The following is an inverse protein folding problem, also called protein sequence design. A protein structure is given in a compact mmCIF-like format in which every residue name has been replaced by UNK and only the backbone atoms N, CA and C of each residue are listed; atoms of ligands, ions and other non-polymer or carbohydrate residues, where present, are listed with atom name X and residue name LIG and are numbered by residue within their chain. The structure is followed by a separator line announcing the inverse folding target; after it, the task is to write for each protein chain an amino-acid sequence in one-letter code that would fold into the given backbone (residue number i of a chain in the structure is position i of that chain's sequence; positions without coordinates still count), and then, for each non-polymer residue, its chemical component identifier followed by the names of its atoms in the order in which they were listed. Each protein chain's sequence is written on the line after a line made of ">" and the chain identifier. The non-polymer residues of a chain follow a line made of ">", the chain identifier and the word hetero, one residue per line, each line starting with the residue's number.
data_IF_874006576115
#
_entry.id   IF_874006576115
#
_cell.length_a   1.000
_cell.length_b   1.000
_cell.length_c   1.000
_cell.angle_alpha   90.00
_cell.angle_beta   90.00
_cell.angle_gamma   90.00
#
_symmetry.space_group_name_H-M   'P 1'
#
loop_
_entity.id
_entity.type
_entity.pdbx_description
1 polymer ?
#
# COMPACT_ATOMS: atom_id res chain seq x y z
N UNK A 1 -40.81 -70.64 -9.02
CA UNK A 1 -42.31 -70.74 -8.44
C UNK A 1 -42.45 -71.52 -7.70
N UNK A 2 -43.84 -70.21 -7.18
CA UNK A 2 -44.64 -70.68 -5.99
C UNK A 2 -43.66 -70.33 -4.37
N UNK A 3 -44.04 -69.91 -3.59
CA UNK A 3 -45.61 -69.48 -3.30
C UNK A 3 -45.77 -68.62 -1.69
N UNK A 4 -46.69 -67.55 -1.91
CA UNK A 4 -47.42 -67.17 -0.85
C UNK A 4 -47.30 -67.04 0.46
N UNK A 5 -47.30 -65.46 1.10
CA UNK A 5 -47.50 -65.82 2.39
C UNK A 5 -48.05 -66.45 3.58
N UNK A 6 -48.05 -66.10 4.86
CA UNK A 6 -48.90 -65.48 5.71
C UNK A 6 -48.03 -64.90 7.28
N UNK A 7 -49.14 -63.99 7.43
CA UNK A 7 -49.58 -63.34 8.88
C UNK A 7 -48.73 -62.71 9.87
N UNK A 8 -49.23 -61.18 10.17
CA UNK A 8 -49.16 -60.49 11.06
C UNK A 8 -49.55 -61.47 12.55
N UNK A 9 -48.84 -60.64 13.66
CA UNK A 9 -49.30 -59.74 14.54
C UNK A 9 -48.18 -58.96 15.51
N UNK A 10 -49.08 -58.10 15.62
CA UNK A 10 -49.75 -57.12 16.36
C UNK A 10 -48.89 -55.45 16.70
N UNK A 11 -50.02 -54.59 16.90
CA UNK A 11 -49.45 -53.36 17.44
C UNK A 11 -49.14 -53.20 18.74
N UNK A 12 -47.95 -52.71 19.09
CA UNK A 12 -48.13 -51.74 19.86
C UNK A 12 -46.31 -50.81 20.08
N UNK A 13 -46.81 -48.98 20.48
CA UNK A 13 -45.91 -48.30 20.93
C UNK A 13 -45.20 -47.87 20.14
N UNK A 14 -45.42 -46.59 19.53
CA UNK A 14 -45.02 -44.79 19.97
C UNK A 14 -43.65 -44.78 20.02
N UNK A 15 -43.79 -43.31 19.10
CA UNK A 15 -42.83 -42.15 19.27
C UNK A 15 -41.47 -42.13 18.54
N UNK A 16 -41.42 -41.38 17.48
CA UNK A 16 -40.73 -41.03 16.66
C UNK A 16 -39.83 -39.80 17.34
N UNK A 17 -38.71 -40.04 17.56
CA UNK A 17 -37.47 -39.42 18.11
C UNK A 17 -37.01 -38.42 16.96
N UNK A 18 -37.53 -37.18 17.05
CA UNK A 18 -36.71 -35.99 15.73
C UNK A 18 -36.02 -34.44 16.84
N UNK A 19 -35.45 -34.73 17.48
CA UNK A 19 -35.07 -33.45 18.35
C UNK A 19 -33.72 -32.78 17.53
N UNK A 20 -33.99 -31.37 17.57
CA UNK A 20 -33.40 -30.42 16.50
C UNK A 20 -32.07 -30.20 17.25
N UNK A 21 -30.50 -29.91 16.40
CA UNK A 21 -29.90 -28.88 17.17
C UNK A 21 -29.54 -28.14 18.44
N UNK A 22 -28.66 -28.74 18.57
CA UNK A 22 -27.42 -27.72 19.20
C UNK A 22 -26.22 -27.95 19.14
N UNK A 23 -25.36 -27.74 17.97
CA UNK A 23 -23.76 -28.21 17.91
C UNK A 23 -23.25 -26.76 17.85
N UNK A 24 -22.78 -26.65 19.21
CA UNK A 24 -21.98 -25.87 19.41
C UNK A 24 -20.12 -25.38 18.42
N UNK A 25 -20.34 -24.26 17.79
CA UNK A 25 -19.41 -24.25 16.83
C UNK A 25 -17.85 -23.93 17.92
N UNK A 26 -16.77 -25.43 17.60
CA UNK A 26 -15.49 -24.51 17.91
C UNK A 26 -14.95 -23.44 17.61
N UNK A 27 -14.73 -22.66 18.63
CA UNK A 27 -13.69 -21.58 18.65
C UNK A 27 -12.73 -21.52 17.30
N UNK A 28 -13.31 -20.64 16.29
CA UNK A 28 -12.48 -20.44 15.06
C UNK A 28 -11.29 -19.47 15.78
N UNK A 29 -10.59 -19.87 14.99
CA UNK A 29 -8.99 -19.29 15.25
C UNK A 29 -9.56 -17.91 14.39
N UNK A 30 -9.47 -16.63 14.98
CA UNK A 30 -9.22 -15.04 14.77
C UNK A 30 -8.06 -15.05 14.02
N UNK A 31 -8.56 -14.92 12.63
CA UNK A 31 -7.27 -14.48 11.77
C UNK A 31 -6.47 -13.25 12.13
N UNK A 32 -5.36 -13.50 12.61
CA UNK A 32 -4.49 -12.67 12.66
C UNK A 32 -4.71 -10.81 12.19
N UNK A 33 -5.10 -10.14 12.90
CA UNK A 33 -4.94 -8.47 12.20
C UNK A 33 -4.18 -8.45 11.12
N UNK A 34 -4.37 -8.59 9.62
CA UNK A 34 -4.03 -8.03 8.55
C UNK A 34 -3.46 -6.50 8.97
N UNK A 35 -2.29 -5.89 9.41
CA UNK A 35 -2.51 -4.53 9.26
C UNK A 35 -2.68 -4.00 8.09
N UNK A 36 -3.70 -3.29 7.69
CA UNK A 36 -4.68 -2.71 6.77
C UNK A 36 -3.81 -1.24 6.79
N UNK A 37 -3.01 -0.68 6.11
CA UNK A 37 -1.79 0.07 5.49
C UNK A 37 -2.85 0.74 4.21
N UNK A 38 -3.65 1.26 4.81
CA UNK A 38 -4.64 2.68 3.96
C UNK A 38 -3.68 3.59 4.12
N UNK A 39 -3.54 4.37 3.11
CA UNK A 39 -3.19 6.08 3.07
C UNK A 39 -4.15 6.67 3.20
N UNK A 40 -5.92 6.12 3.94
CA UNK A 40 -6.66 6.72 3.89
C UNK A 40 -7.40 5.87 5.14
N UNK A 41 -6.54 6.71 6.61
CA UNK A 41 -7.96 6.38 7.64
C UNK A 41 -7.43 7.72 8.99
N UNK A 42 -8.69 7.79 9.04
CA UNK A 42 -9.76 8.75 9.92
C UNK A 42 -10.81 8.87 9.79
N UNK A 43 -11.78 8.37 10.76
CA UNK A 43 -13.21 8.65 11.12
C UNK A 43 -13.06 8.03 12.53
N UNK A 44 -13.06 7.70 13.12
CA UNK A 44 -13.66 7.11 14.58
C UNK A 44 -14.33 8.77 15.35
N UNK A 45 -15.17 8.81 15.11
CA UNK A 45 -16.16 9.95 16.09
C UNK A 45 -17.13 9.02 16.69
N UNK A 46 -16.71 8.82 17.42
CA UNK A 46 -17.81 8.13 18.77
C UNK A 46 -19.39 8.71 18.86
N UNK A 47 -20.12 7.63 19.19
CA UNK A 47 -21.73 8.22 18.90
C UNK A 47 -21.74 9.05 20.47
N UNK A 48 -22.53 9.79 20.52
CA UNK A 48 -23.14 10.96 21.33
C UNK A 48 -24.25 11.55 20.94
N UNK A 49 -25.29 10.44 21.41
CA UNK A 49 -26.92 11.66 21.20
C UNK A 49 -27.41 12.36 22.10
N UNK A 50 -27.69 13.76 21.80
CA UNK A 50 -28.17 14.68 22.20
C UNK A 50 -28.57 16.09 21.76
N UNK A 51 -29.81 16.62 21.34
CA UNK A 51 -29.55 17.77 20.54
C UNK A 51 -29.22 18.40 21.70
N UNK A 52 -28.45 19.52 21.76
CA UNK A 52 -27.87 20.83 21.95
C UNK A 52 -27.03 21.37 21.82
N UNK A 53 -27.05 22.58 21.14
CA UNK A 53 -26.60 24.14 20.83
C UNK A 53 -25.36 23.88 20.34
N UNK A 54 -24.70 23.16 19.00
CA UNK A 54 -23.48 23.35 18.57
C UNK A 54 -23.22 25.26 18.62
N UNK A 55 -21.92 25.78 19.22
CA UNK A 55 -21.56 26.88 19.15
C UNK A 55 -20.50 26.22 17.77
N UNK A 56 -20.62 26.66 16.55
CA UNK A 56 -19.47 26.46 15.36
C UNK A 56 -18.36 26.83 15.97
N UNK A 57 -17.19 26.36 16.45
CA UNK A 57 -15.96 26.64 16.40
C UNK A 57 -15.65 25.67 15.36
N UNK A 58 -15.22 26.71 14.49
CA UNK A 58 -14.21 26.10 13.19
C UNK A 58 -13.22 25.67 13.53
N UNK A 59 -13.21 24.04 14.03
CA UNK A 59 -11.90 23.55 14.04
C UNK A 59 -11.29 23.58 12.47
N UNK A 60 -10.45 23.96 12.76
CA UNK A 60 -9.48 24.03 11.05
C UNK A 60 -9.27 22.21 11.14
N UNK A 61 -10.15 21.75 9.62
CA UNK A 61 -9.61 20.59 9.33
C UNK A 61 -8.19 20.45 8.78
N UNK A 62 -7.18 19.87 9.47
CA UNK A 62 -5.88 19.38 9.04
C UNK A 62 -6.38 18.50 7.80
N UNK A 63 -5.30 18.76 6.36
CA UNK A 63 -5.66 17.83 5.46
C UNK A 63 -5.89 16.70 5.80
N UNK A 64 -6.59 15.67 5.04
CA UNK A 64 -6.98 14.05 5.51
C UNK A 64 -6.01 13.59 4.68
N UNK A 65 -4.71 13.53 4.44
CA UNK A 65 -3.59 12.55 3.69
C UNK A 65 -2.82 12.19 4.59
N UNK A 66 -2.48 11.34 5.01
CA UNK A 66 -1.32 10.40 5.53
C UNK A 66 -0.14 10.57 4.72
N UNK A 67 0.91 11.10 5.19
CA UNK A 67 2.30 10.97 4.12
C UNK A 67 2.87 9.03 4.35
N UNK A 68 2.53 9.28 2.79
CA UNK A 68 3.30 7.90 2.48
C UNK A 68 4.35 7.36 1.30
N UNK A 69 5.05 6.36 0.93
CA UNK A 69 5.76 6.40 0.12
C UNK A 69 4.57 5.65 -1.25
N UNK A 70 5.19 6.27 -2.27
CA UNK A 70 4.33 6.35 -3.11
C UNK A 70 4.97 5.28 -4.45
N UNK A 71 6.07 5.33 -4.96
CA UNK A 71 6.97 4.83 -5.80
C UNK A 71 8.35 5.05 -5.41
N UNK A 72 8.79 4.06 -6.44
CA UNK A 72 10.41 3.49 -5.50
C UNK A 72 10.90 2.83 -7.14
N UNK A 73 11.84 3.34 -7.37
CA UNK A 73 12.70 2.44 -8.25
C UNK A 73 14.22 2.53 -7.84
N UNK A 74 15.18 1.42 -7.62
CA UNK A 74 15.85 0.83 -7.07
C UNK A 74 17.21 0.25 -8.57
N UNK A 75 16.87 0.21 -9.74
CA UNK A 75 17.82 -0.24 -10.66
C UNK A 75 16.95 0.25 -12.09
N UNK A 76 17.59 0.11 -13.17
CA UNK A 76 17.31 0.03 -14.34
C UNK A 76 18.36 -0.38 -15.14
N UNK A 77 17.65 -0.89 -16.43
CA UNK A 77 18.42 -1.41 -17.57
C UNK A 77 19.89 -0.60 -17.87
N UNK A 78 21.40 -1.32 -18.08
CA UNK A 78 22.15 -0.76 -18.07
C UNK A 78 23.01 0.38 -17.29
N UNK A 79 22.90 1.73 -17.11
CA UNK A 79 23.62 2.22 -16.37
C UNK A 79 22.60 2.65 -14.93
N UNK A 80 22.62 2.53 -13.37
CA UNK A 80 21.92 2.83 -12.52
C UNK A 80 22.17 4.44 -12.61
N UNK A 81 20.91 4.95 -12.93
CA UNK A 81 21.30 6.18 -12.91
C UNK A 81 20.12 6.65 -12.17
N UNK A 82 18.37 6.47 -12.02
CA UNK A 82 18.02 6.61 -12.27
C UNK A 82 17.03 6.41 -10.69
N UNK A 83 17.78 6.20 -9.54
CA UNK A 83 17.49 5.63 -8.21
C UNK A 83 16.22 6.74 -7.52
N UNK A 84 15.29 6.51 -7.43
CA UNK A 84 14.67 6.79 -6.79
C UNK A 84 13.58 6.52 -6.01
N UNK A 85 13.28 7.26 -4.65
CA UNK A 85 12.01 7.30 -3.86
C UNK A 85 10.97 8.06 -3.67
N UNK A 86 9.82 8.38 -3.51
CA UNK A 86 8.76 9.18 -4.30
C UNK A 86 7.94 8.96 -2.74
N UNK A 87 7.52 10.52 -2.00
CA UNK A 87 6.75 10.36 -1.00
C UNK A 87 5.23 10.92 -1.43
N UNK A 88 4.58 11.00 -1.09
CA UNK A 88 3.10 11.14 -1.38
C UNK A 88 2.32 11.55 0.10
N UNK A 89 1.52 12.84 0.26
CA UNK A 89 1.27 13.47 0.79
C UNK A 89 0.38 14.92 0.88
N UNK A 90 -0.30 15.62 1.94
CA UNK A 90 -0.74 17.03 2.00
C UNK A 90 0.24 17.71 0.96
N UNK A 91 0.08 19.10 0.33
CA UNK A 91 1.28 20.33 0.06
C UNK A 91 1.41 20.59 1.15
N UNK A 92 2.05 21.18 1.47
CA UNK A 92 3.10 21.57 2.77
C UNK A 92 2.88 21.05 4.16
N UNK A 93 2.63 19.67 4.24
CA UNK A 93 2.81 18.60 5.50
C UNK A 93 3.96 18.89 5.44
N UNK A 94 4.66 18.69 6.81
CA UNK A 94 5.99 18.84 7.57
C UNK A 94 6.63 17.55 7.65
N UNK A 95 7.47 17.37 7.01
CA UNK A 95 8.15 15.35 7.51
C UNK A 95 9.56 15.64 8.65
N UNK A 96 9.05 16.68 9.43
CA UNK A 96 9.98 16.89 10.69
C UNK A 96 9.47 15.46 11.63
N UNK A 97 10.69 14.68 12.21
CA UNK A 97 10.99 13.86 12.75
C UNK A 97 10.56 12.22 12.43
N UNK A 98 10.73 12.63 10.57
CA UNK A 98 10.27 11.18 9.46
C UNK A 98 12.22 11.34 9.11
N UNK A 99 12.27 9.80 8.89
CA UNK A 99 13.38 9.13 8.22
C UNK A 99 12.66 8.58 6.91
N UNK A 100 13.31 8.63 5.75
CA UNK A 100 13.77 7.47 5.07
C UNK A 100 14.71 6.48 5.57
N UNK A 101 14.46 5.09 5.39
CA UNK A 101 15.08 4.24 5.87
C UNK A 101 15.31 2.88 5.05
N UNK A 102 16.18 2.61 4.16
CA UNK A 102 16.17 1.17 3.73
C UNK A 102 17.15 -0.03 4.39
N UNK A 103 16.29 -1.14 5.12
CA UNK A 103 16.92 -2.50 5.26
C UNK A 103 17.17 -3.34 4.67
N UNK A 104 18.52 -4.34 4.21
CA UNK A 104 18.61 -5.34 4.18
C UNK A 104 19.47 -6.49 4.55
N UNK A 105 20.64 -7.06 4.07
CA UNK A 105 21.60 -7.91 4.42
C UNK A 105 22.46 -7.08 5.29
N UNK A 106 23.02 -7.60 6.58
CA UNK A 106 24.52 -7.05 6.36
C UNK A 106 25.63 -8.04 6.64
N UNK A 107 26.87 -8.01 7.54
CA UNK A 107 27.67 -9.08 7.68
C UNK A 107 27.11 -10.17 8.12
N UNK A 108 27.53 -11.52 7.70
CA UNK A 108 27.08 -12.34 7.82
C UNK A 108 26.90 -12.63 9.45
N UNK A 109 27.67 -12.03 10.44
CA UNK A 109 27.11 -11.93 12.02
C UNK A 109 26.15 -10.64 12.23
N UNK A 110 25.84 -10.08 11.30
CA UNK A 110 24.48 -9.09 11.45
C UNK A 110 22.78 -9.48 10.97
N UNK A 111 23.25 -10.64 9.79
CA UNK A 111 21.96 -11.00 9.70
C UNK A 111 21.67 -10.25 8.84
N UNK A 112 19.74 -10.58 8.50
CA UNK A 112 19.47 -9.19 8.15
C UNK A 112 18.80 -7.91 9.07
N UNK A 113 17.91 -6.90 8.54
CA UNK A 113 17.16 -5.80 8.95
C UNK A 113 18.64 -4.74 9.63
N UNK A 114 19.55 -4.76 8.99
CA UNK A 114 20.71 -3.76 8.65
C UNK A 114 20.27 -2.55 7.79
N UNK A 115 20.63 -0.75 8.21
CA UNK A 115 20.70 -0.39 7.70
C UNK A 115 21.25 0.39 6.57
N UNK A 116 20.90 0.16 5.58
CA UNK A 116 22.14 0.93 4.17
C UNK A 116 21.07 2.02 3.56
N UNK A 117 21.00 2.57 3.20
CA UNK A 117 20.26 4.14 3.60
C UNK A 117 19.23 4.51 4.53
N UNK A 118 19.83 5.53 4.68
CA UNK A 118 19.58 6.66 6.01
C UNK A 118 19.22 8.13 5.98
N UNK A 119 17.98 8.43 5.40
CA UNK A 119 17.95 9.77 4.99
C UNK A 119 17.22 10.60 6.26
N UNK A 120 17.60 11.77 6.60
CA UNK A 120 16.91 12.50 7.91
C UNK A 120 16.06 13.56 6.76
N UNK A 121 14.58 13.59 7.11
CA UNK A 121 13.74 14.62 6.30
C UNK A 121 13.42 15.58 7.54
N UNK A 122 14.17 16.03 8.44
CA UNK A 122 13.87 17.06 9.00
C UNK A 122 13.94 18.36 8.04
N UNK A 123 12.95 19.05 8.06
CA UNK A 123 13.02 19.97 7.72
C UNK A 123 12.57 20.62 6.22
N UNK A 124 12.09 19.58 5.44
CA UNK A 124 10.83 19.08 4.48
C UNK A 124 9.87 19.29 4.89
N UNK A 125 9.38 19.39 3.57
CA UNK A 125 7.64 19.54 3.68
C UNK A 125 7.68 18.95 1.93
N UNK A 126 6.26 18.34 2.05
CA UNK A 126 5.51 17.67 0.39
C UNK A 126 5.70 18.81 -0.45
N UNK A 127 5.60 19.20 -1.65
CA UNK A 127 5.52 19.97 -2.30
C UNK A 127 4.39 20.18 -2.79
N UNK A 128 4.06 21.30 -3.71
CA UNK A 128 2.75 21.87 -4.07
C UNK A 128 1.54 21.41 -4.46
N UNK A 129 2.74 19.89 -5.26
CA UNK A 129 1.92 18.79 -6.42
C UNK A 129 1.77 18.09 -5.63
N UNK A 130 2.11 17.59 -4.02
CA UNK A 130 1.85 16.56 -3.46
C UNK A 130 2.62 15.37 -3.20
N UNK A 131 3.68 15.47 -3.83
CA UNK A 131 4.68 14.60 -4.00
C UNK A 131 6.15 15.15 -3.85
N UNK A 132 6.84 14.40 -2.81
CA UNK A 132 8.19 14.92 -2.89
C UNK A 132 9.15 13.47 -3.54
N UNK A 133 10.09 13.78 -4.47
CA UNK A 133 10.62 13.00 -5.08
C UNK A 133 12.05 13.06 -4.42
N UNK A 134 12.73 11.97 -4.11
CA UNK A 134 14.17 11.87 -3.82
C UNK A 134 14.85 11.01 -4.28
N UNK A 135 15.68 11.58 -5.08
CA UNK A 135 16.35 11.11 -6.03
C UNK A 135 17.94 10.81 -6.48
N UNK A 136 18.70 10.43 -6.67
CA UNK A 136 20.60 11.03 -7.02
C UNK A 136 20.66 11.78 -8.21
N UNK A 137 21.73 12.54 -8.26
CA UNK A 137 22.41 13.72 -9.24
C UNK A 137 22.23 13.35 -10.47
N UNK A 138 22.08 11.41 -10.50
CA UNK A 138 22.78 11.14 -12.07
C UNK A 138 21.15 11.13 -12.39
N UNK A 139 20.16 10.96 -11.90
CA UNK A 139 18.87 11.07 -11.88
C UNK A 139 18.19 11.77 -13.35
N UNK A 140 17.74 10.98 -14.57
CA UNK A 140 17.20 11.43 -15.74
C UNK A 140 15.84 11.39 -16.20
N UNK A 141 15.14 10.78 -15.43
CA UNK A 141 14.07 10.75 -15.41
C UNK A 141 12.90 11.84 -14.98
N UNK A 142 13.17 12.53 -14.28
CA UNK A 142 12.67 13.65 -13.54
C UNK A 142 13.49 14.53 -12.46
N UNK A 143 13.03 15.82 -12.26
CA UNK A 143 14.48 16.56 -11.19
C UNK A 143 13.57 16.45 -9.64
N UNK A 144 14.69 15.69 -9.15
CA UNK A 144 14.11 15.38 -8.24
C UNK A 144 14.10 16.67 -7.18
N UNK A 145 13.16 16.73 -6.11
CA UNK A 145 12.75 17.80 -4.90
C UNK A 145 14.41 17.67 -3.89
N UNK A 146 14.51 16.54 -3.50
CA UNK A 146 15.99 16.43 -2.64
C UNK A 146 17.14 15.44 -3.28
N UNK A 147 18.25 16.19 -3.63
CA UNK A 147 19.08 15.51 -4.24
C UNK A 147 20.25 14.85 -2.76
N UNK A 148 20.19 13.42 -3.29
CA UNK A 148 20.88 12.82 -2.08
C UNK A 148 21.72 11.55 -2.79
N UNK A 149 22.60 10.94 -2.04
CA UNK A 149 22.97 9.82 -2.55
C UNK A 149 21.41 8.57 -1.56
N UNK A 150 21.32 7.19 -2.70
CA UNK A 150 20.18 6.92 -2.20
C UNK A 150 21.17 5.23 -1.60
N UNK A 151 22.08 5.21 -2.63
CA UNK A 151 23.07 3.97 -3.09
C UNK A 151 21.77 2.57 -2.76
N UNK A 152 20.80 2.08 -3.35
CA UNK A 152 20.10 1.00 -3.25
C UNK A 152 20.62 0.05 -3.56
N UNK A 153 20.23 -1.28 -2.90
CA UNK A 153 21.01 -2.77 -3.40
C UNK A 153 20.40 -3.22 -4.19
N UNK A 154 21.14 -4.55 -5.10
CA UNK A 154 20.66 -4.54 -6.00
C UNK A 154 20.90 -6.03 -5.82
N UNK A 155 19.83 -7.35 -6.21
CA UNK A 155 19.40 -8.46 -6.18
C UNK A 155 19.53 -9.53 -4.66
N UNK A 156 18.92 -8.31 -3.77
CA UNK A 156 18.57 -9.03 -2.48
C UNK A 156 17.38 -8.79 -2.09
N UNK A 157 16.81 -8.81 -1.04
CA UNK A 157 15.57 -8.61 -0.05
C UNK A 157 15.89 -6.82 0.66
N UNK A 158 15.47 -6.02 0.19
CA UNK A 158 15.75 -4.65 0.98
C UNK A 158 13.75 -4.14 0.86
N UNK A 159 13.74 -3.33 2.41
CA UNK A 159 12.50 -3.23 2.81
C UNK A 159 12.86 -1.50 2.88
N UNK A 160 11.65 -0.75 2.30
CA UNK A 160 12.07 0.93 2.09
C UNK A 160 10.56 0.89 3.39
N UNK A 161 11.26 2.14 4.29
CA UNK A 161 10.78 2.28 5.01
C UNK A 161 10.37 3.77 5.52
N UNK A 162 9.54 4.23 6.14
CA UNK A 162 9.63 5.48 6.20
C UNK A 162 9.04 5.16 7.86
N UNK A 163 10.10 5.89 8.35
CA UNK A 163 10.24 5.72 10.05
C UNK A 163 10.10 6.77 10.74
N UNK A 164 8.92 7.27 11.50
CA UNK A 164 9.18 7.96 12.89
C UNK A 164 9.94 7.89 14.27
N UNK A 165 10.90 9.11 14.59
CA UNK A 165 11.24 9.19 15.94
C UNK A 165 12.45 8.27 15.79
N UNK A 166 13.11 7.74 14.78
CA UNK A 166 14.40 7.49 14.42
C UNK A 166 15.75 7.62 15.30
N UNK A 167 16.19 6.78 16.15
CA UNK A 167 17.35 6.99 16.84
C UNK A 167 18.47 5.96 16.86
N UNK A 168 18.98 5.99 15.32
CA UNK A 168 19.96 4.93 14.83
C UNK A 168 21.13 5.30 14.33
N UNK A 169 21.79 4.70 13.32
CA UNK A 169 22.95 5.40 12.59
C UNK A 169 22.64 4.51 11.39
N UNK A 170 23.78 4.97 10.29
CA UNK A 170 23.45 4.30 9.23
C UNK A 170 24.37 2.82 9.57
N UNK A 171 24.07 1.56 9.17
CA UNK A 171 25.07 0.16 9.37
C UNK A 171 24.43 -0.49 10.67
N UNK A 172 23.90 0.23 12.13
CA UNK A 172 22.90 -0.23 12.56
C UNK A 172 22.17 -1.29 12.41
N UNK A 173 21.78 -2.32 12.93
CA UNK A 173 20.92 -3.47 12.84
C UNK A 173 19.46 -3.47 13.38
N UNK A 174 18.39 -3.35 12.63
CA UNK A 174 17.52 -2.93 13.19
C UNK A 174 16.54 -4.84 14.00
N UNK A 175 16.81 -5.55 13.83
CA UNK A 175 16.52 -6.77 13.87
C UNK A 175 17.28 -7.84 14.68
N UNK A 176 17.85 -7.35 15.37
CA UNK A 176 19.08 -7.82 16.24
C UNK A 176 19.09 -9.50 16.61
N UNK A 177 18.27 -10.35 16.67
CA UNK A 177 18.09 -11.35 17.07
C UNK A 177 17.81 -12.60 15.94
N UNK A 178 18.01 -11.86 14.53
CA UNK A 178 17.62 -12.43 13.24
C UNK A 178 16.20 -13.17 13.31
N UNK A 179 15.21 -12.77 13.73
CA UNK A 179 13.92 -13.21 14.26
C UNK A 179 12.81 -12.56 12.89
N UNK A 180 13.38 -11.62 11.79
CA UNK A 180 13.08 -10.97 10.99
C UNK A 180 11.43 -10.38 11.48
N UNK A 181 11.65 -9.78 12.58
CA UNK A 181 10.59 -8.97 13.41
C UNK A 181 11.55 -7.91 13.58
N UNK A 182 11.28 -6.65 13.34
CA UNK A 182 12.19 -5.37 13.82
C UNK A 182 11.89 -4.96 15.23
N UNK A 183 13.49 -4.99 16.24
CA UNK A 183 13.26 -4.52 17.35
C UNK A 183 12.92 -3.15 18.01
N UNK A 184 12.17 -3.24 18.96
CA UNK A 184 11.15 -1.92 19.57
C UNK A 184 12.15 -1.36 20.19
N UNK A 185 12.26 0.31 20.04
CA UNK A 185 12.62 1.06 20.95
C UNK A 185 14.50 1.93 20.15
N UNK A 186 14.43 1.57 18.85
CA UNK A 186 15.39 2.45 18.09
C UNK A 186 14.37 3.29 17.39
N UNK A 187 12.76 3.21 17.28
CA UNK A 187 11.95 3.83 16.12
C UNK A 187 10.92 4.58 17.21
N UNK A 188 9.94 5.09 16.94
CA UNK A 188 8.73 5.26 17.46
C UNK A 188 7.49 4.46 16.77
N UNK A 189 8.06 4.70 15.76
CA UNK A 189 6.48 4.26 14.76
C UNK A 189 7.08 4.40 13.23
N UNK A 190 6.58 2.85 12.62
CA UNK A 190 6.70 2.30 11.35
C UNK A 190 5.32 3.09 10.57
N UNK A 191 5.66 4.18 9.84
CA UNK A 191 4.39 5.15 8.92
C UNK A 191 4.20 4.06 7.89
N UNK A 192 5.13 3.79 7.13
CA UNK A 192 4.82 3.17 6.01
C UNK A 192 5.89 2.42 5.25
N UNK A 193 5.28 0.57 5.03
CA UNK A 193 6.51 0.29 4.43
C UNK A 193 6.59 -0.63 3.38
N UNK A 194 7.38 -1.25 2.73
CA UNK A 194 7.69 -1.93 1.39
C UNK A 194 8.64 -2.46 1.39
N UNK A 195 8.40 -3.79 0.96
CA UNK A 195 9.94 -5.09 0.59
C UNK A 195 9.91 -4.91 -0.93
N UNK A 196 10.76 -4.72 -1.40
CA UNK A 196 11.15 -5.43 -2.99
C UNK A 196 11.84 -6.44 -2.80
N UNK A 197 11.64 -7.70 -3.52
CA UNK A 197 11.86 -9.29 -2.86
C UNK A 197 12.06 -9.62 -4.24
N UNK A 198 13.11 -10.89 -4.20
CA UNK A 198 13.85 -11.82 -4.86
C UNK A 198 13.16 -13.21 -5.02
N UNK A 199 12.41 -13.34 -3.81
CA UNK A 199 11.38 -14.73 -3.29
C UNK A 199 9.98 -14.07 -2.46
N UNK A 200 8.97 -14.86 -3.14
CA UNK A 200 7.76 -15.50 -2.27
C UNK A 200 8.07 -16.71 -1.37
N UNK A 201 8.03 -15.92 -0.22
CA UNK A 201 7.90 -16.84 1.27
C UNK A 201 8.06 -15.69 2.27
N UNK A 202 6.92 -15.58 3.10
CA UNK A 202 7.41 -14.66 4.34
C UNK A 202 8.72 -15.44 4.66
N UNK A 203 9.16 -14.71 5.36
CA UNK A 203 10.81 -14.56 6.68
C UNK A 203 10.63 -15.80 7.55
N UNK A 204 11.24 -16.64 6.76
CA UNK A 204 12.24 -18.16 7.67
C UNK A 204 13.46 -17.13 8.55
N UNK A 205 13.45 -17.04 9.91
CA UNK A 205 14.80 -16.91 10.56
C UNK A 205 16.22 -17.84 10.09
N UNK A 206 17.05 -17.29 9.34
CA UNK A 206 18.64 -17.70 8.96
C UNK A 206 18.13 -17.52 7.43
N UNK A 207 17.40 -17.26 6.57
CA UNK A 207 17.32 -16.47 5.28
C UNK A 207 16.95 -14.90 5.39
N UNK A 208 16.72 -14.16 3.81
CA UNK A 208 16.65 -12.82 3.82
C UNK A 208 15.38 -12.59 3.96
N UNK A 209 15.50 -11.50 4.94
CA UNK A 209 13.95 -11.26 5.58
C UNK A 209 13.53 -9.87 4.79
N UNK A 210 12.05 -10.16 4.99
CA UNK A 210 11.34 -8.90 4.46
C UNK A 210 10.33 -8.51 5.66
N UNK A 211 10.62 -7.25 5.84
CA UNK A 211 9.90 -6.42 6.89
C UNK A 211 8.40 -6.19 6.57
N UNK A 212 7.73 -5.77 5.17
CA UNK A 212 6.65 -5.20 4.91
C UNK A 212 6.13 -6.39 4.16
N UNK A 213 4.99 -5.58 3.62
CA UNK A 213 4.26 -6.46 1.82
C UNK A 213 5.46 -6.21 1.25
N UNK A 214 5.75 -7.31 0.31
CA UNK A 214 6.47 -8.01 -0.46
C UNK A 214 6.08 -7.82 -1.63
N UNK A 215 6.44 -6.81 -2.52
CA UNK A 215 5.93 -7.16 -4.21
C UNK A 215 7.77 -7.45 -5.29
N UNK A 216 7.36 -8.57 -5.58
CA UNK A 216 8.04 -9.35 -6.51
C UNK A 216 8.36 -11.06 -5.36
N UNK A 217 9.14 -11.66 -6.00
CA UNK A 217 9.38 -11.73 -7.90
C UNK A 217 8.55 -12.28 -8.45
N UNK A 218 8.13 -11.62 -10.01
CA UNK A 218 7.93 -12.35 -10.90
C UNK A 218 8.39 -12.70 -12.26
N UNK A 219 8.32 -14.00 -12.33
CA UNK A 219 9.68 -14.52 -12.82
C UNK A 219 11.26 -14.12 -12.42
N UNK A 220 11.55 -14.97 -11.45
CA UNK A 220 12.84 -14.77 -10.89
C UNK A 220 13.67 -13.86 -10.60
N UNK A 221 13.08 -12.87 -10.86
CA UNK A 221 13.69 -11.59 -11.07
C UNK A 221 13.13 -10.15 -9.66
N UNK A 222 14.31 -9.92 -8.96
CA UNK A 222 13.70 -8.77 -8.00
C UNK A 222 13.55 -7.36 -8.78
N UNK A 223 12.04 -7.16 -8.49
CA UNK A 223 11.50 -5.85 -9.28
C UNK A 223 12.34 -4.61 -9.68
N UNK A 224 12.61 -3.68 -10.07
CA UNK A 224 14.12 -2.51 -10.57
C UNK A 224 13.13 -1.28 -10.25
N UNK A 225 11.67 -1.44 -10.22
CA UNK A 225 10.35 -0.51 -10.16
C UNK A 225 8.85 -0.78 -9.50
N UNK A 226 8.89 -0.27 -8.70
CA UNK A 226 7.67 -0.40 -7.88
C UNK A 226 6.79 0.95 -7.36
N UNK A 227 5.32 1.07 -8.03
CA UNK A 227 4.52 2.29 -7.77
C UNK A 227 3.18 0.87 -6.71
N UNK A 228 3.01 2.67 -5.97
CA UNK A 228 1.61 2.25 -5.23
C UNK A 228 0.44 2.88 -6.21
N UNK A 229 -0.50 1.76 -6.16
CA UNK A 229 -1.77 2.09 -7.00
C UNK A 229 -2.79 3.08 -5.69
N UNK A 230 -3.11 4.12 -6.55
CA UNK A 230 -4.39 4.73 -5.86
C UNK A 230 -5.29 3.94 -4.79
N UNK A 231 -5.77 2.69 -5.11
CA UNK A 231 -6.63 2.09 -4.37
C UNK A 231 -5.51 1.44 -3.05
N UNK A 232 -4.01 1.74 -2.60
CA UNK A 232 -3.32 1.68 -1.72
C UNK A 232 -2.32 0.02 -2.14
N UNK A 233 -3.06 -0.77 -2.96
CA UNK A 233 -2.08 -1.74 -3.55
C UNK A 233 -0.76 -1.68 -4.18
N UNK A 234 0.22 -1.89 -3.59
CA UNK A 234 1.68 -2.08 -4.13
C UNK A 234 1.73 -2.99 -5.87
N UNK A 235 2.13 -2.31 -7.21
CA UNK A 235 2.20 -3.33 -8.47
C UNK A 235 3.63 -3.03 -8.56
N UNK A 236 4.11 -4.18 -9.32
CA UNK A 236 5.75 -4.41 -10.21
C UNK A 236 5.55 -2.92 -11.07
N UNK A 237 6.24 -1.96 -11.14
CA UNK A 237 6.42 -1.49 -12.40
C UNK A 237 7.32 -2.20 -13.85
N UNK A 238 7.68 -1.51 -14.89
CA UNK A 238 8.26 -1.78 -15.71
C UNK A 238 9.64 -1.93 -16.03
N UNK A 239 10.67 -2.60 -15.67
CA UNK A 239 11.21 -2.75 -16.29
C UNK A 239 12.70 -1.27 -16.28
N UNK A 240 12.65 -1.06 -17.55
CA UNK A 240 12.50 -0.04 -18.68
C UNK A 240 12.05 1.37 -18.47
N UNK A 241 12.87 2.43 -18.16
CA UNK A 241 12.54 3.90 -17.75
C UNK A 241 11.06 4.51 -18.90
N UNK A 242 12.28 4.32 -20.39
CA UNK A 242 11.82 5.26 -21.30
C UNK A 242 10.68 3.92 -22.10
N UNK A 243 9.50 4.75 -22.07
CA UNK A 243 8.43 4.38 -22.67
C UNK A 243 7.86 3.27 -21.45
N UNK A 244 8.02 3.38 -19.89
CA UNK A 244 7.90 2.91 -18.88
C UNK A 244 6.49 3.64 -18.38
N UNK A 245 6.03 2.93 -16.87
CA UNK A 245 4.97 3.44 -16.51
C UNK A 245 5.43 4.21 -15.04
N UNK A 246 6.95 4.76 -14.95
CA UNK A 246 7.16 5.73 -13.91
C UNK A 246 6.77 7.04 -14.11
N UNK A 247 6.15 7.71 -12.84
CA UNK A 247 5.60 8.86 -13.02
C UNK A 247 6.01 9.71 -11.40
N UNK A 248 7.34 9.77 -11.66
CA UNK A 248 7.71 10.86 -10.99
C UNK A 248 7.00 12.17 -10.89
N UNK A 249 6.83 12.68 -9.76
CA UNK A 249 6.12 14.17 -9.31
C UNK A 249 4.60 14.08 -9.75
N UNK A 250 4.05 12.76 -10.30
CA UNK A 250 2.75 12.61 -10.78
C UNK A 250 1.77 11.37 -10.50
N UNK A 251 0.85 11.66 -10.68
CA UNK A 251 -0.23 9.53 -10.02
C UNK A 251 0.11 9.09 -10.53
N UNK A 252 -0.09 7.85 -9.90
CA UNK A 252 1.02 6.29 -10.41
C UNK A 252 -0.47 5.65 -11.00
N UNK A 253 -0.25 5.33 -12.31
CA UNK A 253 -1.48 4.57 -13.20
C UNK A 253 -1.69 3.45 -13.16
N UNK A 254 -1.49 2.95 -11.84
CA UNK A 254 -1.58 0.84 -11.88
C UNK A 254 -2.91 0.77 -11.21
N UNK A 255 -4.13 1.36 -10.69
CA UNK A 255 -5.40 0.93 -10.38
C UNK A 255 -6.78 0.22 -11.50
N UNK A 256 -5.63 0.30 -12.98
CA UNK A 256 -6.19 -1.01 -13.66
C UNK A 256 -6.40 -2.14 -13.36
N UNK A 257 -7.66 -2.83 -12.47
CA UNK A 257 -8.03 -4.05 -12.66
C UNK A 257 -8.77 -3.89 -14.02
N UNK A 258 -7.75 -4.06 -15.03
CA UNK A 258 -8.33 -4.06 -16.52
C UNK A 258 -8.60 -2.75 -17.56
N UNK A 259 -8.33 -1.80 -16.62
CA UNK A 259 -8.97 -1.04 -17.79
C UNK A 259 -7.51 0.19 -18.04
N UNK A 260 -6.83 0.33 -19.11
CA UNK A 260 -5.82 1.28 -19.98
C UNK A 260 -5.99 2.64 -19.55
N UNK A 261 -6.81 3.15 -18.88
CA UNK A 261 -6.69 4.76 -19.04
C UNK A 261 -7.52 5.43 -17.74
N UNK A 262 -6.39 6.63 -17.20
CA UNK A 262 -6.80 7.10 -16.31
C UNK A 262 -8.48 7.65 -16.38
N UNK A 263 -9.57 7.79 -15.48
CA UNK A 263 -11.17 7.97 -15.69
C UNK A 263 -11.62 7.10 -16.18
N UNK A 264 -11.12 5.54 -16.52
CA UNK A 264 -12.28 4.84 -16.64
C UNK A 264 -12.63 3.60 -15.43
N UNK A 265 -13.74 4.39 -14.92
CA UNK A 265 -14.26 3.92 -13.47
C UNK A 265 -14.68 2.70 -12.65
N UNK A 266 -15.58 2.07 -14.31
CA UNK A 266 -16.01 0.86 -14.38
C UNK A 266 -15.41 0.26 -15.14
N UNK A 267 -14.21 0.19 -15.92
CA UNK A 267 -13.41 -1.27 -16.28
C UNK A 267 -13.64 -1.04 -17.42
N UNK A 268 -14.57 -0.57 -18.41
CA UNK A 268 -15.20 -1.22 -19.38
C UNK A 268 -14.32 -0.33 -21.20
N UNK A 269 -12.82 0.15 -21.02
CA UNK A 269 -12.25 0.82 -21.85
C UNK A 269 -12.50 2.13 -22.33
N UNK A 270 -13.66 2.52 -21.89
CA UNK A 270 -13.76 3.44 -22.08
C UNK A 270 -14.43 5.06 -21.14
N UNK A 271 -13.79 5.89 -21.43
CA UNK A 271 -14.47 6.88 -20.68
C UNK A 271 -15.11 7.92 -20.75
N UNK A 272 -16.63 7.71 -20.03
CA UNK A 272 -17.74 8.49 -20.87
C UNK A 272 -18.89 8.43 -19.84
N UNK A 273 -20.16 8.69 -20.06
CA UNK A 273 -20.88 9.63 -19.18
C UNK A 273 -21.30 8.41 -17.69
N UNK A 274 -20.99 7.08 -18.52
CA UNK A 274 -21.08 6.19 -17.32
C UNK A 274 -20.08 6.66 -16.01
N UNK A 275 -18.84 6.56 -16.22
CA UNK A 275 -17.63 6.90 -15.72
C UNK A 275 -17.98 8.67 -14.69
N UNK A 276 -18.48 9.69 -15.36
CA UNK A 276 -18.98 11.22 -14.80
C UNK A 276 -19.97 10.61 -13.93
N UNK A 277 -20.94 9.81 -14.63
CA UNK A 277 -22.05 9.15 -13.24
C UNK A 277 -21.21 8.60 -11.94
N UNK A 278 -20.09 7.84 -12.17
CA UNK A 278 -19.95 7.22 -10.90
C UNK A 278 -18.84 8.06 -9.94
N UNK A 279 -17.87 9.53 -10.79
CA UNK A 279 -17.65 10.62 -10.28
C UNK A 279 -18.58 11.18 -9.80
N UNK A 280 -19.59 11.48 -9.73
CA UNK A 280 -20.66 12.46 -9.69
C UNK A 280 -21.33 11.88 -8.10
N UNK A 281 -21.16 10.45 -8.03
CA UNK A 281 -22.07 10.01 -6.91
C UNK A 281 -20.86 9.54 -5.65
N UNK A 282 -19.98 10.04 -6.04
CA UNK A 282 -18.49 10.13 -4.80
C UNK A 282 -18.18 11.39 -4.54
N UNK A 283 -19.20 12.21 -5.44
CA UNK A 283 -18.19 13.84 -4.85
C UNK A 283 -18.08 14.51 -3.53
N UNK A 284 -17.18 14.73 -2.98
CA UNK A 284 -16.96 15.28 -1.49
C UNK A 284 -16.72 13.92 -0.60
N UNK A 285 -16.89 12.44 -1.42
CA UNK A 285 -16.19 11.65 -0.72
C UNK A 285 -14.59 11.48 -1.00
N UNK A 286 -14.13 10.58 -0.25
CA UNK A 286 -12.92 9.97 -0.23
C UNK A 286 -13.11 8.53 -1.03
N UNK A 287 -12.75 8.65 -2.31
CA UNK A 287 -12.82 7.47 -2.89
C UNK A 287 -11.70 7.14 -3.82
N UNK A 288 -10.53 6.07 -3.28
CA UNK A 288 -9.56 5.96 -4.20
C UNK A 288 -9.52 5.59 -5.76
N UNK A 289 -10.56 5.31 -6.14
CA UNK A 289 -10.95 4.86 -7.67
C UNK A 289 -11.02 6.32 -8.25
N UNK A 290 -12.30 6.96 -7.77
CA UNK A 290 -12.61 8.19 -8.43
C UNK A 290 -12.20 9.32 -8.35
N UNK A 291 -11.16 9.79 -7.01
CA UNK A 291 -10.27 10.26 -6.68
C UNK A 291 -8.99 10.81 -7.72
N UNK A 292 -9.24 10.58 -9.36
CA UNK A 292 -8.13 11.20 -9.92
C UNK A 292 -6.96 11.54 -9.34
N UNK A 293 -7.12 13.05 -8.95
CA UNK A 293 -5.84 13.86 -8.61
C UNK A 293 -5.18 13.22 -7.32
N UNK A 294 -5.86 11.88 -6.53
CA UNK A 294 -5.18 11.54 -4.98
C UNK A 294 -5.63 12.63 -4.39
N UNK A 295 -5.87 13.35 -4.19
CA UNK A 295 -5.88 14.52 -2.95
C UNK A 295 -6.27 13.77 -1.61
N UNK A 296 -7.38 12.84 -1.84
CA UNK A 296 -8.01 12.22 -0.69
C UNK A 296 -9.69 12.66 -0.71
N UNK A 297 -9.95 13.59 -1.62
CA UNK A 297 -11.41 13.79 -2.40
C UNK A 297 -11.46 13.98 -3.09
N UNK A 298 -12.78 13.58 -3.79
CA UNK A 298 -13.33 13.20 -5.04
C UNK A 298 -14.06 14.47 -5.17
N UNK A 299 -13.13 15.52 -6.49
CA UNK A 299 -13.98 17.17 -6.14
C UNK A 299 -13.97 17.94 -8.23
N UNK A 300 -13.54 18.88 -7.93
CA UNK A 300 -13.31 19.86 -9.51
C UNK A 300 -12.30 19.34 -10.09
N UNK A 301 -11.10 19.08 -9.59
CA UNK A 301 -10.05 18.85 -10.42
C UNK A 301 -10.20 17.02 -10.85
N UNK A 302 -10.45 16.10 -10.28
CA UNK A 302 -11.10 14.92 -10.33
C UNK A 302 -12.09 14.46 -11.63
N UNK A 303 -13.09 15.70 -11.64
CA UNK A 303 -13.74 15.62 -13.03
C UNK A 303 -12.93 16.38 -14.30
N UNK A 304 -11.85 17.50 -13.79
CA UNK A 304 -11.23 18.16 -14.69
C UNK A 304 -10.46 17.16 -15.82
N UNK A 305 -9.92 16.31 -14.96
CA UNK A 305 -9.15 15.09 -15.63
C UNK A 305 -9.92 14.08 -15.91
N UNK A 306 -11.25 13.83 -15.24
CA UNK A 306 -12.08 12.23 -16.13
C UNK A 306 -12.14 13.07 -17.51
N UNK A 307 -12.60 14.40 -17.77
CA UNK A 307 -13.05 14.83 -18.72
C UNK A 307 -11.76 15.49 -19.82
N UNK A 308 -10.51 15.26 -19.53
CA UNK A 308 -9.44 15.56 -20.22
C UNK A 308 -8.73 14.46 -21.14
N UNK A 309 -9.50 13.08 -20.80
CA UNK A 309 -9.12 11.68 -20.94
C UNK A 309 -10.66 10.96 -21.55
N UNK A 310 -11.22 11.93 -21.92
CA UNK A 310 -12.80 11.13 -22.56
C UNK A 310 -12.69 10.46 -23.64
N UNK A 311 -13.26 9.61 -23.88
CA UNK A 311 -13.22 8.67 -24.76
C UNK A 311 -13.00 6.97 -25.03
N UNK A 312 -11.95 6.51 -25.36
CA UNK A 312 -11.87 5.31 -25.75
C UNK A 312 -10.31 4.73 -25.04
N UNK A 313 -10.28 4.13 -23.89
CA UNK A 313 -8.33 3.74 -23.58
C UNK A 313 -7.47 3.71 -24.77
N UNK A 314 -6.68 4.11 -24.34
CA UNK A 314 -5.33 3.74 -25.85
C UNK A 314 -5.04 1.98 -25.22
N UNK A 315 -4.43 1.63 -26.95
CA UNK A 315 -4.34 0.17 -26.78
C UNK A 315 -3.18 -0.24 -26.79
#
# INVERSE_FOLDING_TARGET
>A
MSNLLPSLPSRSSLASLASLAVVTPRSSFAPTPSVSWLCARAAACALALTPAMCIRVAVAAEGNGTICLNEIRIDQPGADNDEYVELKGPPGASLDGLWFVVIGDGTAAQGSGVIESFINLAGKTIPSDGYLLIGESSMTAATPDLITNLNFENGDNVTHMLLRGLSSTNGADLDADDDCVLDHGTFIEIVDAVTIGTGIAPPTAGAECGYATVVGPEQDTQPMHILRCRSGGWVRGTDALIGGNDTPGTVNGCDATGSACLGDLNGDRVVDNVDLGILLVKWEFPDPVADLDGSGLVDGPDLGMLLSVWGACPV
#
